data_IF_212310865473
#
_entry.id   IF_212310865473
#
_cell.length_a   1.000
_cell.length_b   1.000
_cell.length_c   1.000
_cell.angle_alpha   90.00
_cell.angle_beta   90.00
_cell.angle_gamma   90.00
#
_symmetry.space_group_name_H-M   'P 1'
#
loop_
_entity.id
_entity.type
_entity.pdbx_description
1 polymer ?
#
# COMPACT_ATOMS: atom_id res chain seq x y z
N UNK A 1 53.85 27.94 57.82
CA UNK A 1 52.25 28.80 58.32
C UNK A 1 52.18 29.28 56.75
N UNK A 2 51.18 28.84 56.24
CA UNK A 2 49.84 29.79 55.01
C UNK A 2 50.95 31.05 54.69
N UNK A 3 50.31 31.24 53.20
CA UNK A 3 49.40 30.48 52.26
C UNK A 3 49.97 31.35 50.75
N UNK A 4 49.20 30.46 49.60
CA UNK A 4 48.97 31.18 48.30
C UNK A 4 49.46 32.38 47.55
N UNK A 5 50.14 31.30 46.06
CA UNK A 5 48.91 32.11 44.84
C UNK A 5 49.29 31.02 43.95
N UNK A 6 47.88 30.82 43.54
CA UNK A 6 48.31 29.61 42.62
C UNK A 6 47.71 30.58 41.32
N UNK A 7 49.00 31.01 40.29
CA UNK A 7 48.34 31.42 39.16
C UNK A 7 47.18 30.83 38.47
N UNK A 8 45.53 31.36 38.81
CA UNK A 8 44.70 31.30 38.00
C UNK A 8 44.83 31.05 36.62
N UNK A 9 45.32 30.01 35.80
CA UNK A 9 45.35 29.95 34.29
C UNK A 9 43.95 29.91 33.60
N UNK A 10 43.45 31.17 33.72
CA UNK A 10 42.20 31.15 33.14
C UNK A 10 41.94 31.17 31.23
N UNK A 11 42.44 30.00 30.88
CA UNK A 11 42.14 29.43 29.52
C UNK A 11 41.16 29.44 29.02
N UNK A 12 40.97 30.85 28.76
CA UNK A 12 40.15 31.31 27.45
C UNK A 12 40.21 29.95 26.44
N UNK A 13 38.66 29.26 26.85
CA UNK A 13 38.77 28.30 25.38
C UNK A 13 37.55 29.15 24.36
N UNK A 14 38.12 29.44 23.63
CA UNK A 14 37.28 30.45 22.01
C UNK A 14 36.01 29.08 21.86
N UNK A 15 35.00 29.40 22.29
CA UNK A 15 33.97 28.62 22.40
C UNK A 15 33.76 29.05 20.94
N UNK A 16 34.05 28.28 20.14
CA UNK A 16 34.11 28.63 18.52
C UNK A 16 32.61 28.90 18.30
N UNK A 17 31.58 29.76 18.20
CA UNK A 17 30.91 30.22 17.98
C UNK A 17 30.94 30.15 16.14
N UNK A 18 30.70 29.15 15.77
CA UNK A 18 30.29 28.56 14.41
C UNK A 18 28.92 28.85 14.37
N UNK A 19 28.14 29.92 14.13
CA UNK A 19 26.96 29.65 13.64
C UNK A 19 26.53 28.74 12.68
N UNK A 20 25.67 27.89 13.00
CA UNK A 20 25.14 26.95 12.21
C UNK A 20 24.39 27.21 11.17
N UNK A 21 24.38 28.23 9.82
CA UNK A 21 22.96 28.91 9.39
C UNK A 21 22.12 28.21 9.47
N UNK A 22 21.43 28.39 10.07
CA UNK A 22 19.92 27.93 9.90
C UNK A 22 19.62 27.21 8.18
N UNK A 23 20.14 26.80 7.33
CA UNK A 23 20.05 27.07 5.43
C UNK A 23 18.42 26.17 5.61
N UNK A 24 17.69 27.16 5.14
CA UNK A 24 15.74 26.49 4.69
C UNK A 24 16.39 25.35 3.35
N UNK A 25 16.32 24.77 3.59
CA UNK A 25 16.55 23.66 2.45
C UNK A 25 14.72 23.24 2.33
N UNK A 26 14.51 23.55 0.63
CA UNK A 26 13.81 23.27 0.00
C UNK A 26 13.48 21.72 -0.62
N UNK A 27 12.32 21.11 -0.38
CA UNK A 27 12.04 19.37 -0.45
C UNK A 27 10.88 19.49 -0.14
N UNK A 28 10.57 17.97 0.10
CA UNK A 28 9.39 17.39 0.13
C UNK A 28 9.38 16.61 1.21
N UNK A 29 7.91 16.51 1.94
CA UNK A 29 7.33 16.25 3.06
C UNK A 29 6.44 14.52 2.58
N UNK A 30 6.54 13.41 3.49
CA UNK A 30 5.91 12.11 3.27
C UNK A 30 5.84 11.38 4.82
N UNK A 31 5.26 11.31 5.24
CA UNK A 31 4.95 10.48 6.85
C UNK A 31 5.51 10.68 7.31
N UNK A 32 6.34 11.94 7.59
CA UNK A 32 7.40 12.82 8.63
C UNK A 32 8.72 12.61 8.05
N UNK A 33 8.77 11.92 6.70
CA UNK A 33 10.20 11.82 6.02
C UNK A 33 10.38 13.38 4.88
N UNK A 34 11.40 13.47 5.25
CA UNK A 34 12.23 14.47 4.17
C UNK A 34 12.77 14.28 3.42
N UNK A 35 12.24 14.50 1.93
CA UNK A 35 12.92 14.19 0.71
C UNK A 35 13.65 15.85 -0.29
N UNK A 36 14.88 15.43 -0.24
CA UNK A 36 15.58 16.67 -1.43
C UNK A 36 14.96 16.86 -2.66
N UNK A 37 14.82 17.70 -3.79
CA UNK A 37 14.18 17.95 -4.73
C UNK A 37 15.36 17.06 -5.69
N UNK A 38 14.80 15.95 -6.16
CA UNK A 38 15.07 15.21 -7.42
C UNK A 38 15.06 13.93 -6.81
N UNK A 39 15.01 13.88 -5.43
CA UNK A 39 14.53 12.35 -4.56
C UNK A 39 13.70 11.52 -5.15
N UNK A 40 13.79 9.92 -4.99
CA UNK A 40 12.34 9.63 -5.49
C UNK A 40 11.79 9.38 -4.42
N UNK A 41 10.65 9.10 -3.99
CA UNK A 41 9.38 9.13 -2.84
C UNK A 41 8.86 8.03 -2.67
N UNK A 42 8.55 7.49 -1.57
CA UNK A 42 7.91 5.80 -1.59
C UNK A 42 6.24 6.77 -2.15
N UNK A 43 5.78 5.86 -3.10
CA UNK A 43 4.23 6.46 -3.66
C UNK A 43 3.13 6.05 -2.40
N UNK A 44 1.62 6.50 -2.71
CA UNK A 44 0.72 6.05 -1.72
C UNK A 44 0.14 4.70 -2.28
N UNK A 45 0.13 4.46 -3.40
CA UNK A 45 -0.35 3.55 -4.38
C UNK A 45 1.25 2.63 -4.98
N UNK A 46 1.13 1.32 -5.03
CA UNK A 46 1.63 0.19 -4.65
C UNK A 46 2.36 0.27 -6.36
N UNK A 47 2.05 0.84 -7.19
CA UNK A 47 2.73 0.84 -8.31
C UNK A 47 3.16 2.30 -9.22
N UNK A 48 2.45 3.45 -8.55
CA UNK A 48 3.07 4.62 -9.27
C UNK A 48 5.05 5.10 -8.98
N UNK A 49 5.45 5.27 -9.44
CA UNK A 49 6.56 5.87 -9.21
C UNK A 49 6.59 7.21 -8.65
N UNK A 50 7.19 8.07 -7.83
CA UNK A 50 6.77 9.68 -7.23
C UNK A 50 8.54 9.95 -7.06
N UNK A 51 8.75 11.54 -7.53
CA UNK A 51 10.02 12.21 -7.01
C UNK A 51 9.05 13.49 -6.56
N UNK A 52 10.61 14.06 -5.64
CA UNK A 52 10.11 15.32 -5.22
C UNK A 52 10.41 16.32 -6.14
N UNK A 53 9.39 17.23 -6.61
CA UNK A 53 10.08 18.36 -7.17
C UNK A 53 10.33 19.74 -6.53
N UNK A 54 10.23 20.68 -7.55
CA UNK A 54 10.47 22.02 -6.79
C UNK A 54 8.97 22.61 -6.28
N UNK A 55 7.81 21.68 -6.77
CA UNK A 55 6.81 22.61 -6.68
C UNK A 55 5.77 21.10 -5.59
N UNK A 56 6.24 20.27 -5.24
CA UNK A 56 5.87 19.23 -4.59
C UNK A 56 6.22 17.59 -5.10
N UNK A 57 5.49 16.67 -4.64
CA UNK A 57 5.61 15.41 -4.80
C UNK A 57 5.11 14.99 -6.48
N UNK A 58 5.64 14.71 -7.45
CA UNK A 58 4.69 14.48 -8.38
C UNK A 58 5.04 12.70 -8.61
N UNK A 59 4.07 12.48 -9.31
CA UNK A 59 4.02 10.52 -9.64
C UNK A 59 3.38 10.82 -10.87
N UNK A 60 3.52 9.56 -11.50
CA UNK A 60 2.95 8.76 -12.33
C UNK A 60 1.88 8.59 -12.38
N UNK A 61 0.98 8.54 -13.51
CA UNK A 61 -0.65 8.15 -13.51
C UNK A 61 -1.00 7.27 -14.01
N UNK A 62 -0.05 6.05 -13.57
CA UNK A 62 -0.49 4.63 -14.28
C UNK A 62 -1.83 4.24 -13.23
N UNK A 63 -2.55 3.17 -14.18
CA UNK A 63 -3.18 2.25 -13.64
C UNK A 63 -2.87 1.53 -12.18
N UNK A 64 -3.27 1.59 -10.96
CA UNK A 64 -3.02 0.81 -10.01
C UNK A 64 -3.77 -0.92 -10.24
N UNK A 65 -3.24 -1.66 -10.33
CA UNK A 65 -4.42 -2.74 -9.84
C UNK A 65 -4.78 -2.52 -8.52
N UNK A 66 -5.88 -3.95 -7.68
CA UNK A 66 -6.17 -3.27 -6.32
C UNK A 66 -5.23 -4.69 -5.57
N UNK A 67 -4.66 -4.00 -3.78
CA UNK A 67 -3.74 -4.82 -3.78
C UNK A 67 -3.79 -5.93 -3.30
N UNK A 68 -5.18 -6.47 -2.94
CA UNK A 68 -5.87 -7.55 -3.21
C UNK A 68 -6.61 -8.02 -3.97
N UNK A 69 -6.56 -9.28 -4.88
CA UNK A 69 -7.00 -9.66 -5.93
C UNK A 69 -8.36 -9.73 -5.25
N UNK A 70 -9.68 -9.15 -6.29
CA UNK A 70 -11.53 -9.51 -5.46
C UNK A 70 -11.45 -11.45 -5.81
N UNK A 71 -11.80 -11.73 -4.28
CA UNK A 71 -11.67 -13.25 -4.13
C UNK A 71 -12.59 -14.15 -5.22
N UNK A 72 -11.93 -14.64 -6.33
CA UNK A 72 -11.83 -15.44 -7.61
C UNK A 72 -12.91 -16.90 -6.94
N UNK A 73 -14.04 -17.33 -7.16
CA UNK A 73 -14.40 -18.24 -6.74
C UNK A 73 -16.42 -18.21 -6.44
N UNK A 74 -16.85 -19.33 -6.03
CA UNK A 74 -18.06 -19.02 -5.55
C UNK A 74 -18.24 -20.33 -4.59
N UNK A 75 -18.96 -19.86 -4.41
CA UNK A 75 -19.65 -21.00 -2.82
C UNK A 75 -20.99 -21.34 -3.06
N UNK A 76 -21.20 -22.61 -2.83
CA UNK A 76 -22.87 -23.54 -2.86
C UNK A 76 -23.08 -24.73 -1.82
N UNK A 77 -23.62 -24.64 -1.31
CA UNK A 77 -23.86 -25.38 0.07
C UNK A 77 -22.46 -25.47 0.90
N UNK A 78 -21.50 -24.77 1.18
CA UNK A 78 -20.79 -24.30 1.78
C UNK A 78 -19.12 -25.23 1.34
N UNK A 79 -19.35 -25.75 0.22
CA UNK A 79 -18.31 -26.46 -0.78
C UNK A 79 -17.99 -24.49 -1.58
N UNK A 80 -16.40 -24.64 -1.66
CA UNK A 80 -16.20 -23.58 -2.30
C UNK A 80 -15.48 -23.95 -3.86
N UNK A 81 -15.96 -23.41 -4.87
CA UNK A 81 -15.42 -23.49 -6.11
C UNK A 81 -14.57 -22.39 -6.88
N UNK A 82 -13.73 -22.94 -7.96
CA UNK A 82 -12.35 -22.29 -8.78
C UNK A 82 -13.71 -20.95 -9.55
N UNK A 83 -13.36 -20.76 -10.32
CA UNK A 83 -13.59 -19.57 -11.18
C UNK A 83 -13.62 -20.44 -12.32
N UNK A 84 -13.99 -21.19 -13.09
CA UNK A 84 -14.23 -21.90 -13.97
C UNK A 84 -14.82 -23.20 -13.82
N UNK A 85 -14.94 -23.61 -12.43
CA UNK A 85 -15.46 -25.38 -11.92
C UNK A 85 -16.80 -25.22 -12.32
N UNK A 86 -17.27 -26.57 -12.69
CA UNK A 86 -18.89 -26.88 -12.84
C UNK A 86 -19.36 -27.04 -11.51
N UNK A 87 -20.19 -26.57 -11.00
CA UNK A 87 -21.24 -26.74 -9.98
C UNK A 87 -22.64 -27.83 -10.25
N UNK A 88 -22.68 -28.05 -9.16
CA UNK A 88 -23.56 -28.67 -8.89
C UNK A 88 -24.94 -28.10 -9.20
N UNK A 89 -26.27 -28.43 -10.05
CA UNK A 89 -27.36 -27.78 -9.75
C UNK A 89 -28.74 -27.95 -8.93
N UNK A 90 -28.99 -27.04 -8.54
CA UNK A 90 -30.10 -27.01 -7.68
C UNK A 90 -31.17 -27.94 -8.00
N UNK A 91 -31.57 -28.23 -9.34
CA UNK A 91 -32.38 -29.04 -10.02
C UNK A 91 -31.98 -29.89 -10.57
N UNK A 92 -32.62 -30.63 -11.62
CA UNK A 92 -32.17 -31.79 -12.31
C UNK A 92 -31.57 -31.95 -13.69
N UNK A 93 -31.70 -30.65 -14.19
CA UNK A 93 -31.55 -30.35 -15.66
C UNK A 93 -30.84 -29.47 -16.17
N UNK A 94 -30.33 -28.46 -15.38
CA UNK A 94 -29.49 -27.78 -16.00
C UNK A 94 -28.02 -28.14 -15.24
N UNK A 95 -27.28 -27.37 -16.29
CA UNK A 95 -25.52 -27.33 -16.04
C UNK A 95 -25.39 -25.53 -15.02
N UNK A 96 -24.31 -25.83 -14.36
CA UNK A 96 -24.34 -24.73 -13.69
C UNK A 96 -22.65 -24.76 -13.58
N UNK A 97 -21.64 -23.72 -13.53
CA UNK A 97 -20.70 -23.40 -13.93
C UNK A 97 -20.12 -22.09 -12.89
N UNK A 98 -19.01 -22.12 -12.49
CA UNK A 98 -18.65 -20.77 -11.43
C UNK A 98 -18.35 -19.78 -12.28
N UNK A 99 -18.64 -18.64 -12.16
CA UNK A 99 -18.25 -17.06 -12.88
C UNK A 99 -17.83 -16.03 -12.44
N UNK A 100 -16.55 -16.06 -11.86
CA UNK A 100 -15.77 -14.63 -10.85
C UNK A 100 -15.86 -15.09 -9.54
N UNK A 101 -17.44 -14.17 -8.58
CA UNK A 101 -18.09 -14.69 -7.90
C UNK A 101 -19.62 -15.04 -7.57
N UNK A 102 -20.29 -15.88 -8.31
CA UNK A 102 -21.36 -16.09 -9.39
C UNK A 102 -21.34 -17.41 -9.64
N UNK A 103 -22.94 -18.16 -9.15
CA UNK A 103 -22.79 -19.60 -9.89
C UNK A 103 -23.99 -18.85 -11.31
N UNK A 104 -23.55 -19.43 -12.20
CA UNK A 104 -24.35 -19.13 -13.73
C UNK A 104 -24.49 -20.82 -14.07
N UNK A 105 -25.79 -20.94 -14.42
CA UNK A 105 -26.67 -21.86 -14.92
C UNK A 105 -27.32 -21.78 -16.10
N UNK A 106 -27.31 -22.85 -16.72
CA UNK A 106 -28.02 -23.09 -17.85
C UNK A 106 -29.78 -22.56 -17.78
N UNK A 107 -30.80 -22.46 -19.03
CA UNK A 107 -32.01 -22.21 -18.24
C UNK A 107 -32.53 -23.21 -18.88
N UNK A 108 -32.67 -24.20 -19.01
CA UNK A 108 -33.60 -25.36 -19.29
C UNK A 108 -34.93 -25.74 -18.08
N UNK A 109 -36.08 -25.21 -19.08
CA UNK A 109 -37.74 -25.45 -18.30
C UNK A 109 -37.57 -27.38 -17.79
N UNK A 110 -37.35 -27.53 -16.56
CA UNK A 110 -37.13 -28.76 -16.11
C UNK A 110 -38.49 -29.61 -16.33
N UNK A 111 -38.48 -30.77 -16.61
CA UNK A 111 -39.91 -31.42 -16.66
C UNK A 111 -40.47 -31.81 -14.98
N UNK A 112 -41.05 -32.16 -14.49
CA UNK A 112 -41.52 -32.20 -13.12
C UNK A 112 -40.83 -33.91 -13.01
N UNK A 113 -40.60 -34.02 -11.66
CA UNK A 113 -39.74 -35.07 -11.52
C UNK A 113 -40.61 -36.22 -10.96
N UNK A 114 -40.67 -37.30 -11.88
CA UNK A 114 -41.84 -38.19 -11.56
C UNK A 114 -42.09 -38.81 -10.05
N UNK A 115 -43.32 -38.53 -9.33
CA UNK A 115 -43.21 -39.50 -8.23
C UNK A 115 -42.56 -41.16 -8.12
N UNK A 116 -41.95 -41.42 -7.51
CA UNK A 116 -41.94 -42.89 -7.23
C UNK A 116 -42.84 -43.75 -6.48
#
# INVERSE_FOLDING_TARGET
MIVHNIPLLLTLAFVSTASASLQCVSGCWRNNVFYPIGAEVPSLDSCNTCWCTDSGIACTEIYCPPETPEPTGCTQNGINYQDGDEVPSLDSCNTCWCTGSGIACTEIACLPEAPE
#
